data_IF_795753158228
#
_entry.id   IF_795753158228
#
_cell.length_a   1.000
_cell.length_b   1.000
_cell.length_c   1.000
_cell.angle_alpha   90.00
_cell.angle_beta   90.00
_cell.angle_gamma   90.00
#
_symmetry.space_group_name_H-M   'P 1'
#
loop_
_entity.id
_entity.type
_entity.pdbx_description
1 polymer ?
#
# COMPACT_ATOMS: atom_id res chain seq x y z
N UNK A 1 -24.08 -11.69 -7.27
CA UNK A 1 -24.05 -11.49 -6.15
C UNK A 1 -23.74 -9.92 -6.50
N UNK A 2 -24.19 -8.98 -5.09
CA UNK A 2 -23.65 -7.66 -5.59
C UNK A 2 -22.28 -7.61 -4.71
N UNK A 3 -21.75 -6.68 -5.47
CA UNK A 3 -19.70 -6.70 -4.90
C UNK A 3 -20.20 -5.65 -3.52
N UNK A 4 -19.21 -5.92 -2.52
CA UNK A 4 -18.94 -4.81 -1.83
C UNK A 4 -18.24 -3.74 -2.42
N UNK A 5 -18.35 -2.65 -2.02
CA UNK A 5 -17.39 -1.88 -2.61
C UNK A 5 -15.84 -1.82 -1.98
N UNK A 6 -15.82 -1.71 -1.05
CA UNK A 6 -14.54 -2.22 -0.80
C UNK A 6 -14.10 -2.76 0.77
N UNK A 7 -12.70 -3.75 1.16
CA UNK A 7 -12.50 -4.14 2.43
C UNK A 7 -10.88 -3.79 2.65
N UNK A 8 -11.25 -3.35 3.82
CA UNK A 8 -9.65 -2.82 4.59
C UNK A 8 -8.72 -4.04 5.11
N UNK A 9 -8.02 -4.23 4.38
CA UNK A 9 -6.44 -5.85 4.25
C UNK A 9 -5.58 -5.44 5.53
N UNK A 10 -5.80 -6.08 6.48
CA UNK A 10 -4.71 -6.05 7.54
C UNK A 10 -4.04 -6.93 7.30
N UNK A 11 -2.72 -7.02 6.99
CA UNK A 11 -1.98 -8.29 7.20
C UNK A 11 -1.09 -8.11 8.43
N UNK A 12 -0.86 -9.17 8.88
CA UNK A 12 -0.09 -9.48 10.03
C UNK A 12 0.43 -11.29 10.61
N UNK A 13 1.47 -11.26 11.03
CA UNK A 13 2.48 -12.63 11.16
C UNK A 13 2.77 -13.03 12.70
N UNK A 14 1.86 -11.80 13.30
CA UNK A 14 2.28 -12.14 14.55
C UNK A 14 0.83 -12.21 15.23
N UNK A 15 1.18 -13.24 16.33
CA UNK A 15 -0.26 -13.15 17.60
C UNK A 15 -0.85 -12.12 17.93
N UNK A 16 0.15 -11.09 17.97
CA UNK A 16 -0.19 -9.80 18.97
C UNK A 16 0.59 -8.75 18.25
N UNK A 17 -0.20 -7.70 18.13
CA UNK A 17 0.63 -6.60 17.12
C UNK A 17 1.78 -5.95 18.90
N UNK A 18 2.46 -5.02 18.35
CA UNK A 18 3.54 -4.21 19.24
C UNK A 18 2.57 -3.08 19.40
N UNK A 19 2.96 -2.72 20.65
CA UNK A 19 2.08 -1.35 21.65
C UNK A 19 2.09 -0.36 20.43
N UNK A 20 2.97 -0.12 19.51
CA UNK A 20 2.94 1.12 18.26
C UNK A 20 1.85 0.52 17.31
N UNK A 21 1.90 -0.85 17.08
CA UNK A 21 0.98 -1.76 15.98
C UNK A 21 -0.12 -1.66 16.35
N UNK A 22 -0.64 -1.73 18.21
CA UNK A 22 -1.81 -1.66 18.63
C UNK A 22 -2.28 -0.29 18.36
N UNK A 23 -1.65 1.23 18.00
CA UNK A 23 -2.14 2.29 18.04
C UNK A 23 -2.39 2.44 16.62
N UNK A 24 -1.87 1.80 16.14
CA UNK A 24 -2.41 1.65 14.11
C UNK A 24 -3.97 1.14 14.21
N UNK A 25 -3.94 0.11 14.43
CA UNK A 25 -4.93 -1.03 14.72
C UNK A 25 -5.95 -0.12 15.05
N UNK A 26 -5.87 0.36 16.26
CA UNK A 26 -7.25 0.94 17.29
C UNK A 26 -7.56 2.48 16.32
N UNK A 27 -6.65 3.17 15.68
CA UNK A 27 -6.85 4.31 14.87
C UNK A 27 -7.59 3.61 13.59
N UNK A 28 -7.32 2.35 13.25
CA UNK A 28 -8.04 2.14 12.44
C UNK A 28 -9.39 1.53 12.30
N UNK A 29 -9.38 0.69 12.86
CA UNK A 29 -10.92 0.13 14.22
C UNK A 29 -11.82 1.50 14.36
N UNK A 30 -11.14 2.74 14.74
CA UNK A 30 -12.35 3.86 14.99
C UNK A 30 -12.47 4.61 13.37
N UNK A 31 -11.55 4.92 12.90
CA UNK A 31 -11.90 5.81 11.87
C UNK A 31 -12.51 4.86 10.65
N UNK A 32 -12.18 3.27 10.32
CA UNK A 32 -12.95 2.69 9.41
C UNK A 32 -13.73 1.77 9.97
N UNK A 33 -14.10 1.17 11.00
CA UNK A 33 -15.18 0.71 11.49
C UNK A 33 -16.78 0.30 10.74
N UNK A 34 -16.79 1.39 9.50
CA UNK A 34 -18.23 1.42 8.28
C UNK A 34 -17.33 0.37 7.20
N UNK A 35 -16.60 0.28 7.48
CA UNK A 35 -15.92 -1.29 6.77
C UNK A 35 -15.40 -2.83 6.93
N UNK A 36 -15.95 -3.61 6.48
CA UNK A 36 -15.42 -4.66 6.99
C UNK A 36 -13.53 -4.52 6.98
N UNK A 37 -13.67 -5.08 8.06
CA UNK A 37 -11.84 -5.17 8.27
C UNK A 37 -10.77 -6.96 8.03
N UNK A 38 -10.78 -7.26 7.03
CA UNK A 38 -9.87 -8.77 7.10
C UNK A 38 -8.53 -8.62 7.15
N UNK A 39 -8.28 -9.57 8.43
CA UNK A 39 -6.69 -9.51 8.59
C UNK A 39 -6.53 -10.93 7.96
N UNK A 40 -5.01 -10.63 7.09
CA UNK A 40 -4.66 -11.33 6.49
C UNK A 40 -3.45 -12.03 7.03
N UNK A 41 -3.19 -13.20 7.17
CA UNK A 41 -2.95 -14.40 8.54
C UNK A 41 -1.77 -15.67 7.85
N UNK A 42 -0.80 -16.04 8.18
CA UNK A 42 -0.84 -17.15 8.76
C UNK A 42 -1.78 -18.18 8.73
N UNK A 43 -1.74 -19.36 8.04
CA UNK A 43 -2.75 -20.47 8.51
C UNK A 43 -2.31 -21.24 10.00
N UNK A 44 -1.55 -21.44 10.25
CA UNK A 44 -1.52 -21.18 11.38
C UNK A 44 -1.70 -20.55 12.60
N UNK A 45 -1.28 -19.11 12.28
CA UNK A 45 -1.82 -17.65 13.85
C UNK A 45 -2.47 -17.91 14.25
N UNK A 46 -2.48 -17.60 15.61
CA UNK A 46 -3.45 -17.94 16.55
C UNK A 46 -4.26 -16.36 16.47
N UNK A 47 -5.04 -16.20 16.68
CA UNK A 47 -6.40 -15.19 16.23
C UNK A 47 -7.00 -14.08 17.13
N UNK A 48 -6.91 -15.09 18.29
CA UNK A 48 -7.62 -14.88 19.37
C UNK A 48 -7.54 -13.49 20.32
N UNK A 49 -6.26 -12.89 20.00
CA UNK A 49 -5.96 -11.68 20.39
C UNK A 49 -6.77 -10.63 19.79
N UNK A 50 -6.77 -10.71 18.66
CA UNK A 50 -7.46 -9.83 17.06
C UNK A 50 -9.28 -10.03 17.37
N UNK A 51 -9.73 -11.27 18.10
CA UNK A 51 -10.89 -11.00 18.19
C UNK A 51 -11.43 -10.77 19.12
N UNK A 52 -10.82 -10.76 20.53
CA UNK A 52 -10.71 -10.29 21.57
C UNK A 52 -10.58 -8.82 21.42
N UNK A 53 -9.92 -8.16 20.88
CA UNK A 53 -9.25 -6.61 20.91
C UNK A 53 -10.08 -5.69 19.86
N UNK A 54 -11.15 -6.62 18.64
CA UNK A 54 -11.74 -5.81 18.08
C UNK A 54 -13.47 -6.54 18.45
N UNK A 55 -13.58 -6.79 19.30
CA UNK A 55 -14.88 -6.99 19.47
C UNK A 55 -15.90 -6.36 19.89
N UNK A 56 -16.74 -6.03 18.84
CA UNK A 56 -17.67 -4.93 19.45
C UNK A 56 -16.98 -3.54 18.65
N UNK A 57 -16.37 -3.38 18.11
CA UNK A 57 -15.85 -2.07 17.09
C UNK A 57 -15.46 -1.99 15.58
N UNK A 58 -15.70 -2.85 15.74
CA UNK A 58 -16.17 -3.26 13.68
C UNK A 58 -16.05 -4.72 13.68
N UNK A 59 -16.67 -4.66 12.09
CA UNK A 59 -16.84 -6.38 11.51
C UNK A 59 -15.10 -6.71 11.26
N UNK A 60 -14.88 -7.95 11.74
CA UNK A 60 -13.93 -8.36 11.48
C UNK A 60 -13.90 -9.67 10.25
N UNK A 61 -12.99 -9.77 9.29
CA UNK A 61 -12.84 -11.27 9.09
C UNK A 61 -11.41 -11.74 9.17
N UNK A 62 -11.29 -13.29 8.75
CA UNK A 62 -9.50 -13.54 8.49
C UNK A 62 -9.88 -14.36 7.30
N UNK A 63 -8.57 -13.95 6.31
CA UNK A 63 -8.10 -14.26 5.54
C UNK A 63 -7.01 -15.41 5.95
N UNK A 64 -6.55 -16.96 5.65
CA UNK A 64 -5.38 -17.22 6.02
C UNK A 64 -4.92 -18.22 4.60
N UNK A 65 -3.35 -17.66 4.82
CA UNK A 65 -2.70 -17.85 3.52
C UNK A 65 -1.60 -18.50 4.16
N UNK A 66 -0.35 -19.66 2.97
CA UNK A 66 0.70 -19.90 3.86
C UNK A 66 1.75 -18.94 3.21
N UNK A 67 2.15 -18.37 4.17
CA UNK A 67 3.24 -17.39 4.04
C UNK A 67 3.95 -17.44 5.08
N UNK A 68 5.09 -16.71 5.17
CA UNK A 68 5.96 -16.26 6.50
C UNK A 68 7.04 -15.01 5.76
N UNK A 69 7.08 -13.98 6.76
CA UNK A 69 8.00 -12.77 6.66
C UNK A 69 7.20 -11.88 5.31
N UNK A 70 8.13 -10.91 4.51
CA UNK A 70 8.36 -9.98 3.57
C UNK A 70 7.91 -10.49 1.97
N UNK A 71 9.33 -11.34 2.39
CA UNK A 71 9.26 -11.91 0.79
C UNK A 71 7.68 -12.94 0.67
N UNK A 72 7.70 -13.50 1.45
CA UNK A 72 6.58 -14.57 0.77
C UNK A 72 5.14 -13.82 0.54
N UNK A 73 5.30 -12.67 1.42
CA UNK A 73 3.71 -11.77 1.43
C UNK A 73 4.06 -11.26 0.38
N UNK A 74 5.04 -10.88 -0.14
CA UNK A 74 4.96 -9.53 -1.50
C UNK A 74 5.01 -10.98 -2.87
N UNK A 75 5.31 -12.01 -2.74
CA UNK A 75 4.82 -13.86 -3.62
C UNK A 75 3.41 -13.41 -3.78
N UNK A 76 2.34 -13.53 -2.45
CA UNK A 76 1.21 -13.92 -2.25
C UNK A 76 0.55 -12.34 -2.96
N UNK A 77 0.81 -11.42 -2.91
CA UNK A 77 0.44 -10.08 -3.03
C UNK A 77 0.47 -9.91 -4.76
N UNK A 78 1.14 -10.71 -5.56
CA UNK A 78 1.09 -10.79 -6.85
C UNK A 78 0.56 -12.09 -7.20
N UNK A 79 -0.14 -13.26 -6.49
CA UNK A 79 -0.67 -14.13 -6.79
C UNK A 79 -2.36 -13.97 -6.82
N UNK A 80 -2.84 -14.46 -8.44
CA UNK A 80 -4.13 -14.51 -8.48
C UNK A 80 -5.03 -15.33 -7.30
N UNK A 81 -4.71 -16.23 -6.83
CA UNK A 81 -5.33 -17.09 -5.81
C UNK A 81 -5.50 -15.90 -4.60
N UNK A 82 -4.52 -15.13 -4.16
CA UNK A 82 -4.80 -13.92 -3.11
C UNK A 82 -6.35 -13.15 -3.47
N UNK A 83 -6.24 -12.70 -4.79
CA UNK A 83 -7.51 -11.71 -5.14
C UNK A 83 -8.48 -12.34 -4.95
N UNK A 84 -8.38 -13.93 -5.56
CA UNK A 84 -10.18 -14.37 -5.84
C UNK A 84 -10.19 -14.77 -4.36
N UNK A 85 -9.98 -14.78 -3.42
CA UNK A 85 -10.72 -14.21 -2.06
C UNK A 85 -11.36 -13.16 -1.71
N UNK A 86 -10.88 -12.69 -2.38
CA UNK A 86 -11.59 -11.19 -2.23
C UNK A 86 -12.44 -10.42 -3.57
N UNK A 87 -12.90 -11.77 -4.68
CA UNK A 87 -13.60 -11.08 -5.36
C UNK A 87 -15.09 -10.55 -5.04
N UNK A 88 -15.35 -10.88 -4.02
CA UNK A 88 -16.45 -10.14 -3.52
C UNK A 88 -16.66 -8.53 -3.21
N UNK A 89 -15.65 -7.76 -3.27
CA UNK A 89 -15.20 -6.65 -3.45
C UNK A 89 -14.76 -5.98 -4.27
N UNK A 90 -15.17 -4.39 -5.03
CA UNK A 90 -14.31 -4.15 -6.12
C UNK A 90 -13.16 -3.65 -5.86
N UNK A 91 -12.97 -3.09 -4.67
CA UNK A 91 -11.40 -2.86 -3.59
C UNK A 91 -10.84 -2.97 -2.78
N UNK A 92 -9.70 -3.16 -2.56
CA UNK A 92 -9.12 -2.96 -1.02
C UNK A 92 -8.13 -1.96 -0.50
N UNK A 93 -8.57 -1.92 0.48
CA UNK A 93 -6.92 -0.79 1.22
C UNK A 93 -6.28 -1.76 1.64
N UNK A 94 -4.90 -1.98 1.58
CA UNK A 94 -4.28 -2.63 2.53
C UNK A 94 -3.63 -1.28 3.60
N UNK A 95 -3.70 -2.01 4.45
CA UNK A 95 -3.27 -0.89 5.78
C UNK A 95 -2.60 -1.93 6.93
N UNK A 96 -1.38 -1.90 6.68
CA UNK A 96 -0.34 -2.75 7.63
C UNK A 96 -0.74 -1.84 8.92
N UNK A 97 -0.01 -2.76 10.11
CA UNK A 97 0.05 -2.22 11.53
C UNK A 97 1.31 -1.04 11.83
N UNK A 98 1.63 -0.47 11.01
CA UNK A 98 2.25 0.51 10.78
C UNK A 98 1.98 1.85 9.99
N UNK A 99 0.83 1.71 9.42
CA UNK A 99 -0.37 2.80 8.98
C UNK A 99 -1.08 3.38 10.09
N UNK A 100 -1.12 4.54 9.81
CA UNK A 100 -1.90 5.71 10.71
C UNK A 100 -3.02 6.13 9.55
N UNK A 101 -4.43 5.96 9.52
CA UNK A 101 -5.58 7.04 9.15
C UNK A 101 -6.16 7.90 9.50
N UNK A 102 -5.53 9.00 9.13
CA UNK A 102 -6.46 10.11 9.41
C UNK A 102 -7.76 10.31 9.41
N UNK A 103 -8.67 10.43 8.85
CA UNK A 103 -10.16 10.12 8.53
C UNK A 103 -10.83 9.16 7.40
N UNK A 104 -12.41 9.05 7.50
CA UNK A 104 -12.82 8.28 6.23
C UNK A 104 -13.22 9.11 5.16
N UNK A 105 -11.98 8.80 3.98
CA UNK A 105 -12.28 9.21 2.67
C UNK A 105 -12.41 7.82 1.95
N UNK A 106 -12.29 6.21 2.29
CA UNK A 106 -12.35 5.35 1.71
C UNK A 106 -13.03 5.36 0.32
N UNK A 107 -14.18 5.65 0.23
CA UNK A 107 -15.11 5.40 -0.91
C UNK A 107 -14.67 6.07 -1.51
N UNK A 108 -14.71 7.98 -1.18
CA UNK A 108 -14.08 8.67 -2.20
C UNK A 108 -13.31 8.51 -2.91
N UNK A 109 -12.04 7.84 -2.45
CA UNK A 109 -10.49 7.12 -3.19
C UNK A 109 -11.04 5.82 -4.05
N UNK A 110 -11.84 5.35 -3.86
CA UNK A 110 -12.31 4.18 -4.90
C UNK A 110 -13.09 4.74 -5.91
N UNK A 111 -14.14 5.70 -5.69
CA UNK A 111 -14.77 6.19 -6.94
C UNK A 111 -13.69 7.07 -7.65
N UNK A 112 -12.71 7.44 -7.47
CA UNK A 112 -11.40 7.90 -8.06
C UNK A 112 -11.19 6.74 -9.33
N UNK A 113 -11.24 5.59 -9.55
CA UNK A 113 -11.22 4.88 -10.47
C UNK A 113 -9.57 4.63 -10.68
N UNK A 114 -8.80 4.33 -9.72
CA UNK A 114 -7.31 4.07 -9.87
C UNK A 114 -7.59 2.32 -9.89
N UNK A 115 -6.51 1.80 -10.67
CA UNK A 115 -6.49 0.71 -10.21
C UNK A 115 -5.47 0.35 -8.91
N UNK A 116 -4.29 1.12 -9.12
CA UNK A 116 -3.86 1.39 -7.73
C UNK A 116 -3.41 2.46 -7.17
N UNK A 117 -2.99 2.94 -6.14
CA UNK A 117 -3.01 4.03 -5.30
C UNK A 117 -2.45 3.88 -4.40
N UNK A 118 -1.14 4.49 -3.94
CA UNK A 118 -0.25 3.96 -2.57
C UNK A 118 0.63 5.31 -2.19
N UNK A 119 1.18 5.08 -0.63
CA UNK A 119 1.94 5.89 0.06
C UNK A 119 3.11 6.17 -0.71
N UNK A 120 3.24 7.96 -1.05
CA UNK A 120 4.26 8.31 -1.97
C UNK A 120 5.36 8.55 -0.94
N UNK A 121 6.41 7.90 -1.33
CA UNK A 121 7.76 8.22 -0.85
C UNK A 121 8.61 9.21 -1.03
N UNK A 122 8.75 10.26 -0.14
CA UNK A 122 9.53 11.38 -0.56
C UNK A 122 11.07 11.75 -0.18
N UNK A 123 11.84 10.20 -0.73
CA UNK A 123 12.85 10.63 -0.67
C UNK A 123 13.73 11.19 -1.96
N UNK A 124 14.56 12.42 -1.73
CA UNK A 124 15.43 12.42 -3.03
C UNK A 124 16.07 11.70 -3.77
N UNK A 125 16.64 10.50 -2.99
CA UNK A 125 17.50 9.08 -2.85
C UNK A 125 16.22 8.28 -4.20
N UNK A 126 15.77 7.87 -3.84
CA UNK A 126 14.22 7.23 -4.81
C UNK A 126 14.43 8.02 -6.52
N UNK A 127 13.63 9.67 -5.81
CA UNK A 127 13.72 9.89 -7.18
C UNK A 127 14.81 9.85 -8.17
N UNK A 128 16.13 9.87 -7.91
CA UNK A 128 17.48 10.06 -8.53
C UNK A 128 17.82 8.57 -8.69
N UNK A 129 17.06 7.43 -8.25
CA UNK A 129 17.57 6.22 -8.36
C UNK A 129 18.14 6.15 -9.61
N UNK A 130 19.72 5.91 -8.86
CA UNK A 130 21.05 5.40 -9.74
C UNK A 130 21.22 6.62 -11.01
N UNK A 131 21.90 7.55 -11.59
CA UNK A 131 22.81 7.94 -11.95
C UNK A 131 21.88 7.54 -14.10
N UNK A 132 20.80 7.78 -14.47
CA UNK A 132 20.89 7.55 -15.63
C UNK A 132 21.26 7.98 -16.28
N UNK A 133 22.44 7.25 -17.19
CA UNK A 133 23.11 7.78 -18.45
C UNK A 133 22.77 8.54 -18.96
N UNK A 134 23.30 9.75 -19.75
CA UNK A 134 22.97 10.39 -20.44
C UNK A 134 22.07 9.86 -22.07
N UNK A 135 22.52 8.55 -22.11
CA UNK A 135 22.30 7.99 -23.59
C UNK A 135 21.17 7.12 -22.94
N UNK A 136 20.79 6.74 -21.43
CA UNK A 136 20.20 5.92 -20.94
C UNK A 136 18.62 6.82 -20.89
N UNK A 137 18.73 8.43 -20.87
CA UNK A 137 17.74 9.36 -20.40
C UNK A 137 16.98 9.50 -22.27
N UNK A 138 18.10 9.54 -23.41
CA UNK A 138 18.00 9.93 -24.48
C UNK A 138 16.91 8.84 -24.93
N UNK A 139 17.63 7.37 -24.61
CA UNK A 139 16.83 5.62 -25.02
C UNK A 139 15.47 5.74 -24.95
N UNK A 140 15.28 6.26 -23.48
CA UNK A 140 13.81 5.97 -22.74
C UNK A 140 13.35 7.10 -23.10
N UNK A 141 13.53 8.54 -23.49
CA UNK A 141 12.98 9.55 -24.34
C UNK A 141 12.27 8.73 -25.73
N UNK A 142 12.89 8.09 -25.89
CA UNK A 142 12.47 7.33 -27.84
C UNK A 142 11.84 6.59 -27.24
N UNK A 143 11.46 5.75 -26.87
CA UNK A 143 11.18 4.54 -26.25
C UNK A 143 9.91 5.31 -25.68
N UNK A 144 9.41 6.03 -24.76
CA UNK A 144 8.41 6.60 -24.69
C UNK A 144 7.39 7.77 -25.62
N UNK A 145 8.20 8.09 -26.56
CA UNK A 145 7.54 8.75 -27.58
C UNK A 145 6.82 7.61 -28.49
N UNK A 146 7.53 6.16 -28.63
CA UNK A 146 7.21 4.99 -29.87
C UNK A 146 5.97 4.05 -28.90
N UNK A 147 6.06 3.79 -28.06
CA UNK A 147 5.40 2.75 -26.84
C UNK A 147 4.36 3.31 -26.29
N UNK A 148 4.02 4.62 -26.02
CA UNK A 148 3.37 5.22 -25.05
C UNK A 148 3.11 4.68 -23.85
N UNK A 149 4.03 4.36 -23.52
CA UNK A 149 4.18 3.65 -21.73
C UNK A 149 4.43 4.78 -21.28
N UNK A 150 3.55 4.98 -19.93
CA UNK A 150 3.07 6.02 -19.21
C UNK A 150 4.44 5.41 -18.07
N UNK A 151 5.54 6.14 -17.44
CA UNK A 151 6.64 6.44 -17.09
C UNK A 151 6.75 6.60 -15.39
N UNK A 152 6.40 5.63 -14.84
CA UNK A 152 6.42 6.48 -13.42
C UNK A 152 7.20 7.05 -12.75
N UNK A 153 7.17 8.39 -12.07
CA UNK A 153 7.64 9.54 -12.04
C UNK A 153 7.98 9.09 -10.34
N UNK A 154 7.03 8.67 -9.84
CA UNK A 154 7.41 8.33 -8.40
C UNK A 154 7.31 7.01 -7.85
N UNK A 155 7.15 6.50 -6.49
CA UNK A 155 7.61 5.59 -6.05
C UNK A 155 6.67 5.49 -5.02
N UNK A 156 5.78 4.57 -4.55
CA UNK A 156 4.74 4.33 -4.17
C UNK A 156 4.76 3.19 -3.15
N UNK A 157 4.65 3.20 -1.68
CA UNK A 157 4.75 1.82 -0.76
C UNK A 157 3.02 1.20 -0.95
N UNK A 158 3.42 -0.42 -1.13
CA UNK A 158 2.66 -0.77 -0.98
C UNK A 158 1.45 -1.65 0.75
N UNK A 159 2.19 -0.85 1.82
CA UNK A 159 1.79 -0.90 3.18
C UNK A 159 0.86 -0.26 3.37
N UNK A 160 0.60 0.85 2.67
CA UNK A 160 -1.12 1.85 2.85
C UNK A 160 -1.36 1.66 1.18
N UNK A 161 -1.98 1.28 0.54
CA UNK A 161 -2.67 1.29 -0.99
C UNK A 161 -3.64 0.93 -1.30
N UNK A 162 -4.51 1.57 -2.05
CA UNK A 162 -5.63 0.85 -2.67
C UNK A 162 -5.83 0.26 -4.01
N UNK A 163 -6.14 -1.08 -3.81
CA UNK A 163 -6.16 -1.28 -5.28
C UNK A 163 -7.38 -2.12 -6.14
N UNK A 164 -7.59 -2.03 -7.23
CA UNK A 164 -8.94 -2.40 -7.36
C UNK A 164 -8.45 -4.02 -7.59
N UNK A 165 -9.25 -4.85 -7.50
CA UNK A 165 -9.35 -6.16 -7.35
C UNK A 165 -9.34 -6.79 -8.41
N UNK A 166 -10.32 -6.70 -9.19
CA UNK A 166 -10.66 -7.27 -10.47
C UNK A 166 -9.81 -7.18 -11.43
N UNK A 167 -8.71 -6.17 -11.41
CA UNK A 167 -7.63 -5.61 -12.14
C UNK A 167 -6.52 -6.55 -12.02
N UNK A 168 -6.02 -6.31 -10.57
CA UNK A 168 -4.71 -7.43 -9.77
C UNK A 168 -5.02 -8.88 -10.72
N UNK A 169 -6.68 -9.41 -10.25
CA UNK A 169 -6.69 -10.60 -10.31
C UNK A 169 -6.22 -10.85 -11.48
N UNK A 170 -7.14 -10.18 -12.84
CA UNK A 170 -6.84 -10.35 -14.26
C UNK A 170 -4.98 -9.96 -14.52
N UNK A 171 -4.35 -9.06 -14.16
CA UNK A 171 -3.01 -8.81 -14.25
C UNK A 171 -2.24 -10.03 -13.60
N UNK A 172 -2.50 -10.47 -12.41
CA UNK A 172 -1.72 -11.42 -11.87
C UNK A 172 -1.82 -12.53 -12.78
N UNK A 173 -3.10 -13.14 -13.19
CA UNK A 173 -3.24 -14.35 -13.62
C UNK A 173 -2.56 -14.31 -15.27
N UNK A 174 -2.58 -13.05 -15.52
CA UNK A 174 -2.57 -12.37 -16.93
C UNK A 174 -0.93 -13.31 -16.88
N UNK A 175 -0.13 -11.78 -16.39
CA UNK A 175 1.18 -12.30 -16.46
C UNK A 175 1.95 -13.08 -15.57
N UNK A 176 1.77 -13.90 -14.81
CA UNK A 176 1.72 -15.00 -13.94
C UNK A 176 3.43 -15.86 -14.61
N UNK A 177 3.57 -15.90 -15.73
CA UNK A 177 4.52 -16.27 -16.10
C UNK A 177 5.94 -15.50 -16.09
N UNK A 178 5.42 -13.82 -16.00
CA UNK A 178 6.14 -12.75 -16.17
C UNK A 178 6.64 -12.36 -14.85
N UNK A 179 6.07 -12.50 -13.66
CA UNK A 179 6.01 -11.96 -12.58
C UNK A 179 7.17 -13.38 -11.80
N UNK A 180 6.84 -14.34 -12.25
CA UNK A 180 7.76 -15.65 -12.30
C UNK A 180 9.27 -15.22 -12.33
N UNK A 181 9.51 -14.81 -13.63
CA UNK A 181 10.93 -15.09 -14.33
C UNK A 181 11.50 -13.07 -13.49
N UNK A 182 10.70 -12.47 -13.01
CA UNK A 182 11.15 -11.25 -12.78
C UNK A 182 11.60 -11.48 -11.56
N UNK A 183 10.52 -12.45 -10.77
CA UNK A 183 11.36 -12.75 -9.40
C UNK A 183 12.78 -13.75 -9.42
N UNK A 184 12.82 -14.64 -10.46
CA UNK A 184 13.71 -15.77 -10.58
C UNK A 184 15.04 -14.39 -10.83
N UNK A 185 15.12 -13.43 -11.86
CA UNK A 185 16.10 -12.77 -11.85
C UNK A 185 16.40 -12.04 -10.69
N UNK A 186 15.59 -11.47 -9.85
CA UNK A 186 15.59 -10.84 -8.93
C UNK A 186 16.56 -11.36 -7.90
N UNK A 187 16.21 -12.77 -7.52
CA UNK A 187 17.56 -13.89 -6.36
C UNK A 187 18.56 -13.75 -7.11
N UNK A 188 18.25 -14.08 -8.89
CA UNK A 188 20.09 -14.38 -8.96
C UNK A 188 20.81 -13.28 -9.32
N UNK A 189 19.64 -11.79 -8.87
CA UNK A 189 20.93 -10.26 -8.73
C UNK A 189 20.95 -10.29 -7.93
N UNK A 190 20.87 -11.04 -6.75
CA UNK A 190 21.35 -10.63 -5.07
C UNK A 190 20.03 -9.59 -4.69
N UNK A 191 18.92 -9.19 -5.73
CA UNK A 191 17.95 -8.35 -5.11
C UNK A 191 16.73 -8.15 -4.32
N UNK A 192 16.15 -8.13 -3.70
CA UNK A 192 14.71 -8.31 -3.22
C UNK A 192 13.67 -8.26 -4.25
N UNK A 193 12.70 -8.74 -4.10
CA UNK A 193 11.64 -8.47 -4.76
C UNK A 193 10.18 -8.04 -3.90
N UNK A 194 10.46 -7.02 -4.50
CA UNK A 194 9.29 -5.85 -3.68
C UNK A 194 7.60 -6.20 -4.63
N UNK A 195 6.75 -6.26 -3.99
CA UNK A 195 5.56 -5.83 -4.70
C UNK A 195 5.43 -4.91 -5.58
N UNK A 196 5.26 -3.61 -4.59
CA UNK A 196 5.24 -2.79 -4.86
C UNK A 196 5.96 -1.88 -6.50
N UNK A 197 6.91 -2.23 -5.86
CA UNK A 197 8.04 -2.08 -7.15
C UNK A 197 7.70 -2.70 -8.22
N UNK A 198 7.29 -3.67 -8.85
CA UNK A 198 7.05 -4.66 -9.45
C UNK A 198 5.35 -3.91 -10.29
N UNK A 199 4.35 -3.51 -9.01
CA UNK A 199 3.04 -2.69 -9.49
C UNK A 199 3.65 -1.47 -10.04
N UNK A 200 4.03 -0.80 -9.68
CA UNK A 200 4.17 0.81 -10.25
C UNK A 200 5.62 0.48 -11.29
N UNK A 201 6.05 -0.08 -11.36
CA UNK A 201 7.34 -0.08 -12.64
C UNK A 201 7.13 -1.18 -13.77
N UNK A 202 6.38 -1.99 -13.89
CA UNK A 202 5.57 -3.39 -14.69
C UNK A 202 4.36 -3.44 -14.95
N UNK A 203 3.45 -3.34 -13.79
CA UNK A 203 2.17 -3.33 -14.45
C UNK A 203 1.32 -2.04 -15.80
N UNK A 204 1.71 -0.77 -15.40
CA UNK A 204 2.05 -0.05 -16.71
C UNK A 204 2.26 0.08 -17.76
N UNK A 205 3.50 -0.78 -17.76
CA UNK A 205 3.87 -1.13 -19.03
C UNK A 205 3.16 -2.25 -19.58
N UNK A 206 2.81 -3.43 -18.67
CA UNK A 206 2.43 -4.45 -19.59
C UNK A 206 0.67 -4.48 -19.92
N UNK A 207 0.23 -3.56 -19.53
CA UNK A 207 -1.42 -3.33 -19.33
C UNK A 207 -1.32 -1.44 -19.80
N UNK A 208 -2.16 -1.40 -20.88
CA UNK A 208 -2.20 0.03 -21.43
C UNK A 208 -3.69 0.69 -20.44
N UNK A 209 -4.55 -0.23 -19.96
CA UNK A 209 -5.59 -0.11 -18.99
C UNK A 209 -5.06 0.11 -17.66
N UNK A 210 -4.51 -0.53 -16.97
CA UNK A 210 -4.09 -0.15 -16.03
C UNK A 210 -3.70 1.34 -15.38
N UNK A 211 -4.46 1.60 -14.72
CA UNK A 211 -4.58 3.26 -14.39
C UNK A 211 -3.97 3.42 -12.90
N UNK A 212 -2.89 4.02 -13.16
CA UNK A 212 -1.58 4.11 -11.81
C UNK A 212 -2.14 5.81 -11.42
N UNK A 213 -2.46 5.88 -10.01
CA UNK A 213 -2.57 7.07 -9.48
C UNK A 213 -1.88 8.60 -9.96
N UNK A 214 -1.71 9.47 -10.97
CA UNK A 214 -0.85 10.45 -10.43
C UNK A 214 -0.17 10.92 -9.39
N UNK A 215 0.85 11.36 -9.54
CA UNK A 215 1.76 11.68 -8.04
C UNK A 215 1.19 12.66 -7.01
N UNK A 216 0.31 13.81 -7.73
CA UNK A 216 -0.32 14.62 -6.62
C UNK A 216 -1.26 14.35 -6.15
N UNK A 217 -2.25 12.90 -7.04
CA UNK A 217 -3.18 12.23 -6.19
C UNK A 217 -2.65 11.15 -4.77
N UNK A 218 -1.80 10.94 -5.54
CA UNK A 218 -1.14 9.58 -4.66
C UNK A 218 -0.28 10.50 -3.59
N UNK A 219 0.07 11.55 -3.51
CA UNK A 219 0.77 12.41 -2.18
C UNK A 219 -0.98 12.86 -1.35
N UNK A 220 -1.65 13.24 -2.06
CA UNK A 220 -2.96 13.35 -1.05
C UNK A 220 -3.87 12.13 -0.18
N UNK A 221 -3.85 10.88 -1.04
CA UNK A 221 -4.09 9.43 -0.47
C UNK A 221 -3.34 9.11 0.77
N UNK A 222 -1.99 9.25 0.37
CA UNK A 222 -0.80 8.47 1.55
C UNK A 222 0.87 9.10 1.48
N UNK A 223 1.28 9.17 2.36
CA UNK A 223 2.69 9.65 2.74
C UNK A 223 3.24 8.65 3.18
N UNK A 224 4.82 8.26 3.12
CA UNK A 224 5.51 6.91 4.28
C UNK A 224 6.96 8.40 4.79
N UNK A 225 7.52 8.35 3.92
CA UNK A 225 8.60 9.78 4.38
C UNK A 225 7.97 11.34 4.07
N UNK A 226 8.14 12.28 4.94
CA UNK A 226 8.19 13.74 4.75
C UNK A 226 9.27 14.28 4.97
N UNK A 227 9.73 15.62 3.52
CA UNK A 227 10.47 15.35 3.06
C UNK A 227 10.67 17.07 4.27
N UNK A 228 11.55 16.82 4.68
CA UNK A 228 12.44 17.86 5.85
C UNK A 228 12.81 19.01 5.25
N UNK A 229 12.29 19.99 3.83
CA UNK A 229 12.76 21.01 3.51
C UNK A 229 11.63 21.95 4.18
N UNK A 230 11.94 22.67 5.21
CA UNK A 230 11.00 23.71 6.13
C UNK A 230 11.03 24.50 5.14
N UNK A 231 10.86 24.70 3.62
CA UNK A 231 10.52 25.44 2.40
C UNK A 231 9.29 24.94 2.29
N UNK A 232 8.88 23.92 2.28
CA UNK A 232 7.55 22.77 1.89
C UNK A 232 7.06 22.25 3.44
N UNK A 233 6.42 22.76 4.12
CA UNK A 233 6.05 22.56 5.19
C UNK A 233 5.57 21.30 5.51
N UNK A 234 6.04 20.29 6.64
CA UNK A 234 5.22 19.17 6.79
C UNK A 234 4.21 19.21 7.19
N UNK A 235 3.38 17.82 6.92
CA UNK A 235 2.08 18.11 6.77
C UNK A 235 1.67 18.47 8.75
N UNK A 236 2.48 18.35 9.50
CA UNK A 236 2.29 18.69 11.13
C UNK A 236 1.65 19.99 11.39
N UNK A 237 2.66 21.58 11.09
CA UNK A 237 1.88 22.00 10.47
C UNK A 237 1.09 23.02 9.82
N UNK A 238 -0.22 21.66 8.84
CA UNK A 238 -0.93 22.36 7.95
C UNK A 238 -2.46 21.95 9.14
N UNK A 239 -3.91 22.52 8.33
CA UNK A 239 -4.40 22.13 8.76
C UNK A 239 -5.42 20.83 8.63
N UNK A 240 -6.22 20.19 10.05
CA UNK A 240 -6.31 18.73 9.85
C UNK A 240 -6.80 17.92 7.94
N UNK A 241 -7.54 19.21 7.22
CA UNK A 241 -7.49 19.26 5.74
C UNK A 241 -7.29 19.06 5.00
N UNK A 242 -5.34 19.51 5.45
CA UNK A 242 -4.38 19.73 4.77
C UNK A 242 -4.08 17.79 4.35
N UNK A 243 -4.13 17.11 5.59
CA UNK A 243 -3.50 15.84 6.04
C UNK A 243 -4.12 15.07 4.45
N UNK A 244 -3.06 14.35 4.35
CA UNK A 244 -3.31 13.04 3.28
C UNK A 244 -4.56 11.72 4.18
N UNK A 245 -4.97 10.91 3.37
CA UNK A 245 -5.77 10.01 4.03
C UNK A 245 -5.10 9.39 4.93
N UNK A 246 -3.87 8.74 4.54
CA UNK A 246 -3.34 8.30 5.80
C UNK A 246 -1.58 8.37 5.53
N UNK A 247 -0.89 7.85 6.28
CA UNK A 247 0.64 7.19 6.34
C UNK A 247 1.16 6.08 6.41
N UNK A 248 1.83 5.55 5.69
CA UNK A 248 2.94 4.28 6.27
C UNK A 248 4.26 4.50 6.47
N UNK A 249 4.30 3.21 7.70
CA UNK A 249 5.54 3.58 8.06
C UNK A 249 5.87 4.53 9.70
N UNK A 250 5.53 5.24 10.33
CA UNK A 250 5.33 5.94 11.20
C UNK A 250 5.68 5.75 11.84
N UNK A 251 5.79 4.16 12.48
CA UNK A 251 6.46 3.86 13.10
C UNK A 251 8.02 3.40 13.30
N UNK A 252 8.47 3.16 11.78
CA UNK A 252 9.84 2.94 11.62
C UNK A 252 10.57 4.10 11.14
N UNK A 253 9.64 5.08 10.12
CA UNK A 253 10.43 6.67 9.31
C UNK A 253 9.69 7.64 10.50
N UNK A 254 10.53 8.33 10.52
CA UNK A 254 10.53 9.69 10.76
C UNK A 254 9.42 9.33 12.75
N UNK A 255 9.94 8.74 13.34
CA UNK A 255 8.61 8.53 14.02
C UNK A 255 8.19 10.02 15.11
N UNK A 256 9.50 10.36 15.66
CA UNK A 256 10.01 11.44 16.14
C UNK A 256 8.58 12.55 15.60
N UNK A 257 8.80 12.99 14.19
CA UNK A 257 7.91 13.81 13.74
C UNK A 257 6.59 13.84 13.89
N UNK A 258 6.33 12.32 13.43
CA UNK A 258 4.51 11.68 13.57
C UNK A 258 4.09 11.43 14.90
N UNK A 259 4.89 11.40 16.24
CA UNK A 259 4.36 10.96 17.27
C UNK A 259 3.44 12.44 17.54
N UNK A 260 4.01 13.80 17.15
CA UNK A 260 3.04 14.99 18.07
C UNK A 260 1.61 15.15 17.13
N UNK A 261 1.43 14.58 15.87
CA UNK A 261 0.75 14.43 15.10
C UNK A 261 -0.51 13.30 15.40
N UNK A 262 0.49 12.12 16.03
CA UNK A 262 -0.40 10.67 16.49
C UNK A 262 -1.76 11.43 17.36
N UNK A 263 -0.88 11.65 18.74
CA UNK A 263 -1.07 12.29 19.63
C UNK A 263 -2.50 13.39 19.92
N UNK A 264 -2.88 14.24 18.87
CA UNK A 264 -3.59 14.86 18.31
C UNK A 264 -4.95 14.19 18.11
N UNK A 265 -4.92 12.74 18.07
CA UNK A 265 -5.66 11.90 17.68
C UNK A 265 -6.22 11.20 18.81
N UNK A 266 -6.02 11.48 20.47
CA UNK A 266 -5.72 10.61 21.45
C UNK A 266 -5.17 9.67 22.18
N UNK A 267 -4.21 9.28 21.03
CA UNK A 267 -3.28 8.26 21.18
C UNK A 267 -2.31 8.76 21.99
N UNK A 268 -1.93 7.47 23.48
CA UNK A 268 -0.52 7.99 24.55
C UNK A 268 0.29 7.18 23.74
N UNK A 269 1.29 8.32 23.30
CA UNK A 269 2.76 7.49 22.48
C UNK A 269 3.82 7.92 23.40
#
# INVERSE_FOLDING_TARGET
>A
MDSHLVTVVVPTHLPEPTALGKISLSQTLEVLKRHVITFVVPAGLDTRWYESFCHGKAEIRFERFEWQGHREFSRMMLSPAFYERFLAYDYMLICHLDAFVFRDDLEAWCERGYDYIGSVIYDKGWETGLPVSPRKKMVNSLLRKVSGVQRTEYFANGGFALKRIASFHRLTRRFDHYVRFYRTLARVRGRGFLEDIFVIRHLPRLSRSFKLAPRAEAARFGAEYVNYDESKLPFAARAQDSMPFGIHGWIQFQPDYWKPVIRRFGHLI
#
